data_IF_094674341675
#
_entry.id   IF_094674341675
#
_cell.length_a   1.000
_cell.length_b   1.000
_cell.length_c   1.000
_cell.angle_alpha   90.00
_cell.angle_beta   90.00
_cell.angle_gamma   90.00
#
_symmetry.space_group_name_H-M   'P 1'
#
loop_
_entity.id
_entity.type
_entity.pdbx_description
1 polymer ?
#
# COMPACT_ATOMS: atom_id res chain seq x y z
N UNK A 1 -6.26 2.00 -6.94
CA UNK A 1 -5.08 1.25 -6.35
C UNK A 1 -5.60 0.95 -4.32
N UNK A 2 -5.44 0.47 -4.07
CA UNK A 2 -5.81 0.51 -2.89
C UNK A 2 -4.36 -0.59 -2.26
N UNK A 3 -4.10 0.71 -1.42
CA UNK A 3 -2.56 -0.26 -0.57
C UNK A 3 -2.95 -0.78 0.53
N UNK A 4 -2.13 -1.52 1.26
CA UNK A 4 -2.70 -1.81 2.85
C UNK A 4 -1.79 -1.10 3.84
N UNK A 5 -1.25 -1.83 4.82
CA UNK A 5 -0.79 -1.15 6.08
C UNK A 5 0.78 -0.29 5.46
N UNK A 6 0.90 0.96 5.11
CA UNK A 6 1.97 1.65 4.75
C UNK A 6 2.11 2.20 5.70
N UNK A 7 3.82 2.44 6.21
CA UNK A 7 4.57 3.30 6.92
C UNK A 7 4.29 4.75 6.57
N UNK A 8 3.96 5.09 7.25
CA UNK A 8 3.28 6.72 7.08
C UNK A 8 3.32 7.60 8.49
N UNK A 9 3.84 8.94 8.69
CA UNK A 9 3.70 9.30 10.08
C UNK A 9 2.25 9.18 10.82
N UNK A 10 1.35 8.72 10.02
CA UNK A 10 -0.05 8.95 10.81
C UNK A 10 0.00 7.44 11.63
N UNK A 11 0.38 6.49 11.44
CA UNK A 11 0.62 5.15 11.99
C UNK A 11 1.53 5.21 13.35
N UNK A 12 2.17 6.57 13.18
CA UNK A 12 2.98 6.41 14.77
C UNK A 12 2.65 7.74 15.52
N UNK A 13 1.19 8.28 15.11
CA UNK A 13 1.12 9.40 15.94
C UNK A 13 0.29 8.54 17.16
N UNK A 14 0.59 9.56 18.24
CA UNK A 14 -0.08 9.71 19.46
C UNK A 14 -1.60 9.17 19.67
N UNK A 15 -2.13 7.95 20.08
CA UNK A 15 -3.56 7.99 20.12
C UNK A 15 -3.76 6.31 19.56
N UNK A 16 -2.80 6.21 18.77
CA UNK A 16 -3.06 4.85 17.87
C UNK A 16 -2.45 3.68 18.37
N UNK A 17 -2.28 3.60 19.99
CA UNK A 17 -1.66 2.79 20.65
C UNK A 17 -2.58 1.25 20.98
N UNK A 18 -4.32 1.80 20.98
CA UNK A 18 -4.87 0.47 20.54
C UNK A 18 -5.26 -0.09 19.24
N UNK A 19 -4.70 0.42 18.41
CA UNK A 19 -4.45 -0.46 17.14
C UNK A 19 -3.69 -0.23 16.19
N UNK A 20 -2.28 -0.98 16.74
CA UNK A 20 -0.85 -1.00 16.24
C UNK A 20 -1.18 -1.43 14.68
N UNK A 21 -0.16 -1.07 14.01
CA UNK A 21 -0.45 -1.85 12.38
C UNK A 21 0.06 -3.25 12.42
N UNK A 22 -0.84 -4.57 11.94
CA UNK A 22 -0.63 -5.44 11.87
C UNK A 22 0.36 -5.40 10.48
N UNK A 23 1.89 -6.47 10.65
CA UNK A 23 2.55 -6.62 9.60
C UNK A 23 1.93 -7.81 8.90
N UNK A 24 2.03 -7.33 7.44
CA UNK A 24 1.45 -8.22 6.39
C UNK A 24 2.69 -9.40 6.39
N UNK A 25 1.96 -10.54 5.50
CA UNK A 25 3.18 -11.66 5.62
C UNK A 25 4.21 -10.98 4.46
N UNK A 26 4.58 -10.02 3.95
CA UNK A 26 5.73 -9.83 3.81
C UNK A 26 7.12 -9.55 4.94
N UNK A 27 6.16 -9.05 6.13
CA UNK A 27 7.18 -9.09 7.37
C UNK A 27 7.75 -7.67 7.23
N UNK A 28 6.93 -6.94 6.67
CA UNK A 28 7.28 -4.99 7.01
C UNK A 28 6.14 -4.55 6.50
N UNK A 29 5.64 -3.24 7.15
CA UNK A 29 4.81 -2.07 6.09
C UNK A 29 5.21 -2.30 4.70
N UNK A 30 4.33 -2.06 4.12
CA UNK A 30 4.35 -1.06 2.60
C UNK A 30 5.20 0.32 2.89
N UNK A 31 5.96 0.42 1.90
CA UNK A 31 6.73 2.02 1.86
C UNK A 31 6.26 2.67 1.06
N UNK A 32 5.80 4.13 1.19
CA UNK A 32 5.28 5.28 1.11
C UNK A 32 5.76 5.13 -1.03
N UNK A 33 7.47 5.05 -0.95
CA UNK A 33 7.62 4.71 -2.00
C UNK A 33 7.18 3.41 -3.10
N UNK A 34 7.11 2.26 -2.87
CA UNK A 34 6.42 1.32 -3.42
C UNK A 34 5.11 2.05 -3.92
N UNK A 35 4.46 2.59 -3.23
CA UNK A 35 3.09 2.88 -3.72
C UNK A 35 3.32 3.99 -4.60
N UNK A 36 4.28 5.05 -4.59
CA UNK A 36 4.44 5.93 -5.79
C UNK A 36 5.24 5.27 -6.68
N UNK A 37 6.15 4.64 -6.91
CA UNK A 37 6.40 3.18 -7.44
C UNK A 37 5.17 2.92 -8.67
N UNK A 38 4.20 2.10 -8.14
CA UNK A 38 3.05 1.59 -8.65
C UNK A 38 2.15 2.71 -9.41
N UNK A 39 2.22 3.95 -9.09
CA UNK A 39 1.32 5.24 -9.41
C UNK A 39 2.14 5.76 -10.05
N UNK A 40 3.77 6.00 -10.49
CA UNK A 40 4.41 6.51 -11.51
C UNK A 40 4.16 5.44 -13.08
N UNK A 41 3.84 4.38 -12.74
CA UNK A 41 4.08 3.34 -13.71
C UNK A 41 2.44 3.22 -14.50
N UNK A 42 1.44 3.16 -13.81
CA UNK A 42 -0.01 3.37 -13.81
C UNK A 42 0.19 5.02 -14.68
N UNK A 43 0.85 6.08 -14.66
CA UNK A 43 0.67 7.32 -14.74
C UNK A 43 1.26 6.94 -16.41
N UNK A 44 2.27 6.25 -16.74
CA UNK A 44 3.25 6.07 -18.18
C UNK A 44 2.66 5.38 -18.99
N UNK A 45 2.79 5.71 -20.47
CA UNK A 45 2.52 5.64 -21.96
C UNK A 45 1.98 3.67 -21.31
N UNK A 46 2.90 2.97 -21.29
CA UNK A 46 2.97 1.78 -21.11
C UNK A 46 1.45 1.13 -20.40
N UNK A 47 1.02 1.89 -19.72
CA UNK A 47 -0.61 1.66 -18.70
C UNK A 47 -1.57 2.01 -19.55
N UNK A 48 -1.65 2.62 -20.57
CA UNK A 48 -2.52 3.31 -21.62
C UNK A 48 -3.79 2.64 -21.45
N UNK A 49 -3.61 1.05 -21.66
CA UNK A 49 -5.06 0.34 -21.73
C UNK A 49 -5.38 -0.15 -20.30
N UNK A 50 -4.88 0.93 -19.17
CA UNK A 50 -5.62 -0.07 -18.10
C UNK A 50 -6.26 1.20 -17.82
N UNK A 51 -7.66 0.70 -17.21
CA UNK A 51 -8.95 1.31 -16.51
C UNK A 51 -9.83 0.73 -15.87
N UNK A 52 -10.44 1.25 -14.95
CA UNK A 52 -11.84 0.97 -14.26
C UNK A 52 -10.94 -0.14 -13.03
N UNK A 53 -9.82 -0.75 -13.17
CA UNK A 53 -9.03 -1.44 -12.57
C UNK A 53 -9.30 -1.00 -11.04
N UNK A 54 -9.34 -1.92 -9.95
CA UNK A 54 -8.88 -2.05 -8.53
C UNK A 54 -7.44 -2.78 -8.27
N UNK A 55 -6.73 -2.02 -8.20
CA UNK A 55 -5.36 -2.77 -7.99
C UNK A 55 -5.07 -2.79 -6.26
N UNK A 56 -4.56 -4.12 -5.75
CA UNK A 56 -4.71 -4.18 -4.42
C UNK A 56 -2.59 -4.32 -3.93
N UNK A 57 -1.96 -3.73 -3.03
CA UNK A 57 -1.14 -4.13 -2.75
C UNK A 57 -1.13 -3.77 -1.26
N UNK A 58 -1.31 -5.14 -1.08
CA UNK A 58 -1.59 -5.81 0.62
C UNK A 58 -0.33 -6.39 1.39
N UNK A 59 0.68 -6.45 0.81
CA UNK A 59 1.82 -7.11 1.04
C UNK A 59 1.37 -8.91 1.60
N UNK A 60 0.49 -9.39 0.85
CA UNK A 60 -0.01 -10.29 1.26
C UNK A 60 -1.39 -10.39 2.37
N UNK A 61 -1.49 -9.62 2.83
CA UNK A 61 -2.85 -9.46 4.00
C UNK A 61 -4.25 -10.02 3.17
N UNK A 62 -4.64 -9.94 2.01
CA UNK A 62 -5.68 -10.28 1.79
C UNK A 62 -5.79 -11.90 1.07
N UNK A 63 -4.48 -12.47 1.24
CA UNK A 63 -4.28 -14.06 1.60
C UNK A 63 -4.46 -14.77 2.54
N UNK A 64 -4.60 -13.99 3.85
CA UNK A 64 -5.27 -14.64 4.69
C UNK A 64 -6.23 -14.54 5.80
#
# INVERSE_FOLDING_TARGET
MAPGATDTPMLHQPGRESSPPRLPPLGRLITPQEVVSLVSWLLSEGASAMTGQELVMCGGASLG
#
